data_IF_990568838969
#
_entry.id   IF_990568838969
#
_cell.length_a   1.000
_cell.length_b   1.000
_cell.length_c   1.000
_cell.angle_alpha   90.00
_cell.angle_beta   90.00
_cell.angle_gamma   90.00
#
_symmetry.space_group_name_H-M   'P 1'
#
loop_
_entity.id
_entity.type
_entity.pdbx_description
1 polymer ?
2 non-polymer ?
#
# COMPACT_ATOMS: atom_id res chain seq x y z
N UNK A 1 2.74 12.32 0.96
CA UNK A 1 1.96 11.10 0.89
C UNK A 1 2.60 10.06 -0.02
N UNK A 2 2.80 8.85 0.59
CA UNK A 2 3.48 7.75 -0.12
C UNK A 2 2.40 6.66 -0.58
N UNK A 3 2.66 5.94 -1.69
CA UNK A 3 1.93 4.71 -1.97
C UNK A 3 2.93 3.59 -1.67
N UNK A 4 2.39 2.63 -0.85
CA UNK A 4 3.00 1.42 -0.15
C UNK A 4 2.43 0.19 -0.91
N UNK A 5 3.22 -0.46 -1.81
CA UNK A 5 2.75 -1.67 -2.55
C UNK A 5 3.87 -2.69 -2.91
N UNK A 6 3.42 -3.86 -3.40
CA UNK A 6 4.28 -4.93 -3.95
C UNK A 6 3.62 -5.51 -5.23
N UNK A 7 4.35 -5.69 -6.36
CA UNK A 7 3.71 -6.11 -7.64
C UNK A 7 4.79 -7.09 -8.22
N UNK A 8 4.18 -7.96 -9.04
CA UNK A 8 5.00 -8.98 -9.93
C UNK A 8 5.44 -7.98 -11.02
N UNK A 9 6.16 -8.78 -11.95
CA UNK A 9 6.74 -8.15 -13.15
C UNK A 9 5.88 -7.50 -14.10
N UNK A 10 4.58 -7.88 -14.18
CA UNK A 10 3.52 -7.31 -15.08
C UNK A 10 2.68 -6.33 -14.26
N UNK A 11 2.92 -6.08 -12.95
CA UNK A 11 2.03 -5.14 -12.23
C UNK A 11 0.91 -5.69 -11.33
N UNK A 12 0.92 -7.14 -11.43
CA UNK A 12 -0.15 -7.73 -10.68
C UNK A 12 -0.09 -7.49 -9.19
N UNK A 13 -1.10 -7.14 -8.39
CA UNK A 13 -1.06 -6.97 -6.97
C UNK A 13 -1.95 -7.86 -6.05
N UNK A 14 -2.98 -8.49 -6.84
CA UNK A 14 -3.92 -9.26 -5.96
C UNK A 14 -4.61 -10.50 -6.76
N UNK A 15 -5.23 -11.38 -5.99
CA UNK A 15 -5.87 -12.50 -6.56
C UNK A 15 -6.94 -12.89 -5.56
N UNK A 16 -8.24 -12.86 -5.89
CA UNK A 16 -9.41 -13.42 -5.14
C UNK A 16 -9.48 -12.76 -3.84
N UNK A 17 -9.14 -11.47 -3.67
CA UNK A 17 -9.14 -10.74 -2.28
C UNK A 17 -7.95 -10.99 -1.44
N UNK A 18 -6.88 -11.63 -1.97
CA UNK A 18 -5.75 -11.94 -1.12
C UNK A 18 -4.49 -11.65 -2.04
N UNK A 19 -3.28 -11.82 -1.60
CA UNK A 19 -2.05 -11.64 -2.26
C UNK A 19 -1.96 -12.96 -3.08
N UNK A 20 -1.22 -12.43 -4.34
CA UNK A 20 -1.08 -13.72 -5.26
C UNK A 20 0.15 -14.55 -4.89
N UNK A 21 0.99 -14.28 -3.88
CA UNK A 21 2.26 -14.86 -3.46
C UNK A 21 2.15 -14.81 -1.91
N UNK A 22 3.26 -15.30 -1.29
CA UNK A 22 3.53 -15.26 0.15
C UNK A 22 5.09 -15.15 0.16
N UNK A 23 5.31 -13.87 0.67
CA UNK A 23 6.68 -13.21 0.69
C UNK A 23 6.89 -12.32 2.06
N UNK A 24 7.35 -13.43 2.97
CA UNK A 24 7.58 -12.84 4.32
C UNK A 24 8.56 -11.71 4.27
N UNK A 25 9.66 -11.56 3.69
CA UNK A 25 10.51 -10.48 3.78
C UNK A 25 9.82 -9.08 3.64
N UNK A 26 8.96 -9.03 2.58
CA UNK A 26 8.16 -7.86 2.13
C UNK A 26 7.02 -7.43 3.07
N UNK A 27 6.46 -8.38 3.83
CA UNK A 27 5.56 -8.09 4.98
C UNK A 27 6.27 -7.76 6.34
N UNK A 28 7.54 -8.16 6.55
CA UNK A 28 8.44 -7.47 7.54
C UNK A 28 8.69 -5.96 7.21
N UNK A 29 8.96 -5.61 5.93
CA UNK A 29 8.99 -4.19 5.47
C UNK A 29 7.59 -3.51 5.31
N UNK A 30 6.44 -4.23 5.20
CA UNK A 30 5.10 -3.63 5.46
C UNK A 30 5.00 -3.11 6.92
N UNK A 31 5.22 -3.98 7.93
CA UNK A 31 5.13 -3.59 9.36
C UNK A 31 5.95 -2.36 9.77
N UNK A 32 7.15 -2.15 9.21
CA UNK A 32 8.07 -1.06 9.65
C UNK A 32 8.23 0.17 8.70
N UNK A 33 8.04 0.04 7.37
CA UNK A 33 7.62 1.21 6.51
C UNK A 33 6.25 1.85 6.91
N UNK A 34 5.40 1.16 7.71
CA UNK A 34 4.28 1.80 8.45
C UNK A 34 4.29 1.53 9.98
N UNK A 35 5.40 1.27 10.73
CA UNK A 35 5.32 1.35 12.23
C UNK A 35 5.10 2.88 12.56
N UNK A 36 4.01 3.46 13.19
CA UNK A 36 4.03 4.86 13.44
C UNK A 36 3.41 5.80 12.54
N UNK A 37 2.87 5.38 11.36
CA UNK A 37 2.39 6.39 10.39
C UNK A 37 0.92 6.28 10.36
N UNK A 38 0.21 7.02 9.55
CA UNK A 38 -1.22 6.86 9.21
C UNK A 38 -1.35 6.05 7.99
N UNK A 39 -1.77 4.83 8.11
CA UNK A 39 -1.82 3.84 7.18
C UNK A 39 -3.24 3.77 6.48
N UNK A 40 -3.56 4.11 5.25
CA UNK A 40 -4.89 4.03 4.60
C UNK A 40 -5.04 2.84 3.72
N UNK A 41 -6.06 2.11 4.02
CA UNK A 41 -6.38 0.91 3.24
C UNK A 41 -7.89 0.89 2.96
N UNK A 42 -8.26 0.37 1.83
CA UNK A 42 -9.65 0.13 1.39
C UNK A 42 -10.16 -0.99 2.27
N UNK A 43 -11.53 -1.01 2.45
CA UNK A 43 -12.24 -1.90 3.32
C UNK A 43 -11.80 -3.41 2.98
N UNK A 44 -11.87 -3.69 1.59
CA UNK A 44 -11.51 -5.13 1.35
C UNK A 44 -10.17 -5.55 1.68
N UNK A 45 -9.12 -4.74 1.48
CA UNK A 45 -7.67 -5.02 1.90
C UNK A 45 -7.87 -4.96 3.51
N UNK A 46 -8.45 -4.06 4.21
CA UNK A 46 -8.41 -4.26 5.62
C UNK A 46 -8.91 -5.59 6.08
N UNK A 47 -10.08 -6.16 5.60
CA UNK A 47 -10.70 -7.43 6.00
C UNK A 47 -9.85 -8.59 5.72
N UNK A 48 -9.02 -8.56 4.63
CA UNK A 48 -8.01 -9.62 4.30
C UNK A 48 -6.67 -9.62 5.11
N UNK A 49 -6.37 -8.61 5.97
CA UNK A 49 -5.25 -8.72 6.96
C UNK A 49 -5.60 -9.80 8.06
N UNK A 50 -4.75 -10.81 8.43
CA UNK A 50 -5.05 -11.78 9.51
C UNK A 50 -5.44 -11.21 10.91
N UNK A 51 -4.62 -10.30 11.47
CA UNK A 51 -5.01 -9.46 12.63
C UNK A 51 -5.66 -8.13 12.16
N UNK A 52 -6.79 -7.79 12.78
CA UNK A 52 -7.64 -6.64 12.34
C UNK A 52 -8.04 -5.78 13.57
N UNK A 53 -7.39 -4.63 13.92
CA UNK A 53 -6.27 -4.02 13.16
C UNK A 53 -4.88 -4.69 13.41
N UNK A 54 -3.98 -4.61 12.40
CA UNK A 54 -2.52 -4.74 12.64
C UNK A 54 -1.99 -3.54 13.46
N UNK A 55 -1.15 -3.77 14.46
CA UNK A 55 -0.82 -2.80 15.63
C UNK A 55 0.27 -1.83 15.47
N UNK A 56 0.43 -0.79 16.33
CA UNK A 56 1.51 0.24 16.31
C UNK A 56 1.43 1.23 15.12
N UNK A 57 0.25 1.45 14.45
CA UNK A 57 0.22 2.42 13.35
C UNK A 57 -1.31 2.73 13.43
N UNK A 58 -1.70 3.86 12.84
CA UNK A 58 -3.08 4.28 12.74
C UNK A 58 -3.63 3.55 11.46
N UNK A 59 -4.63 2.74 11.66
CA UNK A 59 -5.20 2.09 10.44
C UNK A 59 -6.34 2.93 10.15
N UNK A 60 -6.47 3.57 8.99
CA UNK A 60 -7.69 4.26 8.54
C UNK A 60 -8.34 3.40 7.43
N UNK A 61 -9.51 3.03 7.51
CA UNK A 61 -10.24 2.15 6.61
C UNK A 61 -11.17 3.05 5.92
N UNK A 62 -11.21 3.05 4.61
CA UNK A 62 -12.07 3.86 3.68
C UNK A 62 -13.26 2.95 3.24
N UNK A 63 -14.62 3.12 3.52
CA UNK A 63 -15.70 2.18 3.29
C UNK A 63 -16.97 2.95 2.78
N UNK A 64 -17.88 2.70 1.96
CA UNK A 64 -19.07 3.54 1.75
C UNK A 64 -20.22 3.14 2.70
N UNK A 65 -19.91 2.01 3.47
CA UNK A 65 -20.95 1.43 4.37
C UNK A 65 -21.06 2.41 5.48
N UNK A 66 -22.00 3.37 5.77
CA UNK A 66 -22.19 4.29 6.93
C UNK A 66 -21.96 3.66 8.35
N UNK A 67 -22.51 2.38 8.54
CA UNK A 67 -22.45 1.54 9.72
C UNK A 67 -21.32 0.68 10.11
N UNK A 68 -20.21 0.71 9.12
CA UNK A 68 -19.23 -0.35 9.25
C UNK A 68 -18.60 -0.15 10.62
N UNK A 69 -18.23 -1.27 11.21
CA UNK A 69 -17.47 -1.32 12.43
C UNK A 69 -16.12 -2.00 12.26
N UNK A 70 -15.18 -1.25 12.86
CA UNK A 70 -13.80 -1.70 12.93
C UNK A 70 -13.30 -1.08 14.25
N UNK A 71 -13.32 -1.74 15.37
CA UNK A 71 -12.81 -1.30 16.64
C UNK A 71 -11.38 -0.99 16.51
N UNK A 72 -10.93 0.14 17.06
CA UNK A 72 -9.46 0.42 17.07
C UNK A 72 -8.95 0.99 15.72
N UNK A 73 -9.77 1.08 14.63
CA UNK A 73 -9.32 1.64 13.30
C UNK A 73 -9.99 2.95 13.15
N UNK A 74 -9.80 3.91 12.29
CA UNK A 74 -10.39 5.16 12.02
C UNK A 74 -11.13 4.80 10.79
N UNK A 75 -12.43 4.75 10.88
CA UNK A 75 -13.41 4.35 9.82
C UNK A 75 -13.90 5.66 9.21
N UNK A 76 -13.63 6.13 7.86
CA UNK A 76 -14.13 7.24 7.15
C UNK A 76 -14.58 6.67 5.82
N UNK A 77 -15.31 7.74 5.20
CA UNK A 77 -16.16 7.49 4.02
C UNK A 77 -15.85 8.25 2.79
N UNK A 78 -14.80 9.05 2.81
CA UNK A 78 -14.50 9.74 1.51
C UNK A 78 -13.09 10.05 1.64
N UNK A 79 -12.33 10.57 0.66
CA UNK A 79 -10.96 11.07 0.72
C UNK A 79 -10.78 12.37 1.54
N UNK A 80 -11.69 13.34 1.60
CA UNK A 80 -11.70 14.65 2.28
C UNK A 80 -11.54 14.18 3.77
N UNK A 81 -12.21 13.14 4.26
CA UNK A 81 -11.99 12.76 5.69
C UNK A 81 -10.71 12.25 5.99
N UNK A 82 -9.96 11.63 5.06
CA UNK A 82 -8.73 11.10 5.27
C UNK A 82 -7.84 12.33 5.56
N UNK A 83 -7.85 13.27 4.56
CA UNK A 83 -6.95 14.43 4.68
C UNK A 83 -7.43 15.26 5.95
N UNK A 84 -8.60 15.46 6.23
CA UNK A 84 -9.07 16.19 7.49
C UNK A 84 -8.45 15.43 8.67
N UNK A 85 -8.32 14.08 8.74
CA UNK A 85 -7.69 13.36 9.81
C UNK A 85 -6.21 13.67 9.80
N UNK A 86 -5.51 13.51 8.67
CA UNK A 86 -4.08 13.80 8.44
C UNK A 86 -3.65 15.32 8.87
N UNK A 87 -4.48 16.29 8.61
CA UNK A 87 -4.37 17.69 9.00
C UNK A 87 -4.31 17.75 10.60
N UNK A 88 -5.13 16.93 11.34
CA UNK A 88 -5.16 16.90 12.79
C UNK A 88 -4.04 16.39 13.60
N UNK A 89 -3.20 15.51 12.80
CA UNK A 89 -2.11 14.53 12.81
C UNK A 89 -0.88 15.19 12.40
N UNK A 90 -0.28 15.14 11.65
CA UNK A 90 0.74 16.42 11.61
C UNK A 90 2.13 15.96 11.39
N UNK A 91 2.59 15.30 12.39
CA UNK A 91 3.81 14.71 12.84
C UNK A 91 3.76 13.16 12.33
N UNK A 92 2.50 12.66 11.82
CA UNK A 92 2.51 11.21 11.32
C UNK A 92 2.39 11.44 9.72
N UNK A 93 3.23 10.71 9.05
CA UNK A 93 3.26 10.65 7.53
C UNK A 93 2.13 9.85 7.03
N UNK A 94 1.50 10.15 5.95
CA UNK A 94 0.41 9.40 5.39
C UNK A 94 0.96 8.41 4.18
N UNK A 95 0.67 7.16 4.46
CA UNK A 95 0.99 6.04 3.61
C UNK A 95 -0.44 5.28 3.17
N UNK A 96 -0.51 5.29 1.80
CA UNK A 96 -1.69 4.64 1.11
C UNK A 96 -1.14 3.22 0.75
N UNK A 97 -1.82 2.25 1.39
CA UNK A 97 -1.37 0.86 1.25
C UNK A 97 -2.34 -0.03 0.32
N UNK A 98 -3.29 0.57 -0.35
CA UNK A 98 -4.12 -0.18 -1.21
C UNK A 98 -5.48 -0.52 -0.80
N UNK A 99 -6.24 -1.31 -1.68
CA UNK A 99 -5.78 -1.86 -2.91
C UNK A 99 -6.04 -0.93 -3.90
N UNK A 100 -6.31 -1.41 -5.18
CA UNK A 100 -6.46 -0.69 -6.42
C UNK A 100 -7.50 0.52 -6.44
N UNK A 101 -8.66 0.22 -5.80
CA UNK A 101 -9.69 1.30 -5.80
C UNK A 101 -9.14 2.43 -4.95
N UNK A 102 -8.44 2.09 -3.82
CA UNK A 102 -7.87 3.29 -3.05
C UNK A 102 -6.70 3.95 -3.63
N UNK A 103 -5.86 3.14 -4.30
CA UNK A 103 -4.79 3.87 -5.06
C UNK A 103 -5.36 4.87 -6.06
N UNK A 104 -6.50 4.45 -6.78
CA UNK A 104 -7.16 5.41 -7.78
C UNK A 104 -7.70 6.65 -7.05
N UNK A 105 -8.29 6.42 -5.86
CA UNK A 105 -8.89 7.61 -5.11
C UNK A 105 -7.71 8.35 -4.79
N UNK A 106 -6.43 8.22 -4.45
CA UNK A 106 -5.36 9.22 -4.00
C UNK A 106 -4.44 9.36 -5.20
N UNK A 107 -4.70 8.97 -6.48
CA UNK A 107 -3.69 8.97 -7.64
C UNK A 107 -3.24 10.48 -7.74
N UNK A 108 -3.86 11.54 -7.35
CA UNK A 108 -3.25 12.92 -7.55
C UNK A 108 -2.51 13.52 -6.39
N UNK A 109 -2.53 12.75 -5.38
CA UNK A 109 -1.88 13.50 -4.28
C UNK A 109 -0.74 12.64 -3.92
N UNK A 110 -0.22 11.60 -4.63
CA UNK A 110 0.98 10.83 -4.09
C UNK A 110 2.19 11.57 -4.61
N UNK A 111 3.21 11.65 -3.71
CA UNK A 111 4.61 12.26 -3.98
C UNK A 111 5.71 11.16 -3.94
N UNK A 112 5.51 10.03 -3.31
CA UNK A 112 6.59 9.02 -3.25
C UNK A 112 6.03 7.63 -3.51
N UNK A 113 6.78 6.87 -4.23
CA UNK A 113 6.32 5.46 -4.47
C UNK A 113 7.23 4.50 -3.70
N UNK A 114 6.72 3.67 -2.87
CA UNK A 114 7.49 2.61 -2.16
C UNK A 114 6.97 1.30 -2.87
N UNK A 115 7.76 0.85 -3.90
CA UNK A 115 7.30 -0.32 -4.70
C UNK A 115 8.19 -1.51 -4.44
N UNK A 116 7.70 -2.73 -4.22
CA UNK A 116 8.53 -3.92 -4.18
C UNK A 116 8.15 -4.59 -5.57
N UNK A 117 9.13 -4.81 -6.32
CA UNK A 117 9.02 -5.47 -7.67
C UNK A 117 9.47 -6.98 -7.57
N UNK A 118 8.53 -7.92 -7.87
CA UNK A 118 8.91 -9.40 -7.82
C UNK A 118 9.51 -9.61 -9.18
N UNK A 119 10.50 -10.59 -9.27
CA UNK A 119 11.07 -10.89 -10.66
C UNK A 119 10.05 -11.80 -11.33
N UNK A 120 9.16 -12.58 -10.80
CA UNK A 120 8.33 -13.46 -11.47
C UNK A 120 7.00 -12.94 -11.79
N UNK A 121 6.27 -14.00 -12.35
CA UNK A 121 4.90 -13.66 -12.84
C UNK A 121 3.89 -14.55 -12.21
N UNK A 122 2.73 -14.10 -11.68
CA UNK A 122 1.81 -14.81 -10.80
C UNK A 122 0.45 -14.67 -11.46
N UNK A 123 -0.51 -15.47 -11.18
CA UNK A 123 -1.83 -15.32 -11.76
C UNK A 123 -2.62 -14.64 -10.78
N UNK A 124 -3.50 -13.73 -11.12
CA UNK A 124 -4.45 -13.07 -10.30
C UNK A 124 -5.40 -12.22 -11.20
N UNK A 125 -6.01 -11.26 -10.46
CA UNK A 125 -7.11 -10.42 -11.05
C UNK A 125 -7.03 -8.92 -10.71
N UNK A 126 -6.02 -8.45 -10.01
CA UNK A 126 -6.03 -6.99 -9.64
C UNK A 126 -4.55 -6.58 -9.97
N UNK A 127 -4.41 -5.44 -10.70
CA UNK A 127 -3.11 -4.87 -11.12
C UNK A 127 -3.12 -3.43 -10.42
N UNK A 128 -1.85 -3.08 -10.34
CA UNK A 128 -1.55 -1.66 -9.88
C UNK A 128 -2.10 -0.72 -11.07
N UNK A 129 -2.62 0.44 -10.54
CA UNK A 129 -3.12 1.53 -11.32
C UNK A 129 -1.81 2.09 -12.04
N UNK A 130 -2.41 2.55 -13.38
CA UNK A 130 -1.33 3.20 -14.18
C UNK A 130 -0.70 4.49 -13.68
N UNK A 131 0.62 4.68 -13.64
CA UNK A 131 1.05 6.02 -13.05
C UNK A 131 2.02 6.51 -14.11
N UNK A 132 2.23 7.88 -13.98
CA UNK A 132 3.28 8.58 -14.96
C UNK A 132 4.62 8.27 -14.39
N UNK A 133 5.53 7.26 -14.55
CA UNK A 133 6.85 6.89 -14.05
C UNK A 133 7.76 8.07 -14.40
N UNK A 134 7.52 8.67 -15.50
CA UNK A 134 8.39 9.69 -16.14
C UNK A 134 8.33 10.89 -15.19
N UNK A 135 7.41 11.21 -14.34
CA UNK A 135 7.25 12.28 -13.37
C UNK A 135 8.03 11.95 -11.89
N UNK A 136 8.70 10.83 -11.93
CA UNK A 136 9.30 10.44 -10.66
C UNK A 136 10.73 10.07 -10.97
N UNK A 137 11.60 10.10 -9.93
CA UNK A 137 12.99 9.61 -10.11
C UNK A 137 13.28 8.32 -9.29
N UNK A 138 13.94 7.17 -9.55
CA UNK A 138 14.17 6.17 -8.62
C UNK A 138 15.32 6.62 -7.80
N UNK A 139 15.16 6.91 -6.57
CA UNK A 139 16.23 7.34 -5.67
C UNK A 139 17.00 6.22 -5.13
N UNK A 140 16.34 5.06 -4.76
CA UNK A 140 16.99 4.00 -4.00
C UNK A 140 16.46 2.74 -4.65
N UNK A 141 17.37 1.74 -4.66
CA UNK A 141 16.93 0.39 -5.14
C UNK A 141 17.68 -0.61 -4.34
N UNK A 142 17.11 -1.67 -3.73
CA UNK A 142 17.92 -2.68 -2.87
C UNK A 142 17.22 -4.03 -3.48
N UNK A 143 18.01 -4.99 -3.87
CA UNK A 143 17.54 -6.30 -4.29
C UNK A 143 17.80 -7.45 -3.33
N UNK A 144 16.80 -8.28 -3.07
CA UNK A 144 16.79 -9.47 -2.15
C UNK A 144 16.49 -10.78 -3.06
N UNK A 145 17.47 -11.68 -2.89
CA UNK A 145 17.26 -12.87 -3.75
C UNK A 145 16.64 -13.86 -2.86
N UNK A 146 15.66 -14.59 -3.49
CA UNK A 146 14.88 -15.65 -2.74
C UNK A 146 15.26 -17.11 -3.43
N UNK A 147 15.18 -18.29 -2.70
CA UNK A 147 15.39 -19.55 -3.31
C UNK A 147 14.27 -19.94 -4.27
N UNK A 148 13.07 -19.35 -4.18
CA UNK A 148 12.07 -19.45 -5.35
C UNK A 148 12.52 -18.03 -6.07
N UNK A 149 13.07 -18.52 -7.39
CA UNK A 149 13.45 -17.26 -8.09
C UNK A 149 12.34 -16.31 -8.60
N UNK A 150 11.10 -16.54 -8.66
CA UNK A 150 9.88 -15.75 -8.99
C UNK A 150 9.76 -14.68 -7.90
N UNK A 151 10.32 -14.91 -6.62
CA UNK A 151 10.18 -14.28 -5.35
C UNK A 151 11.30 -13.22 -5.04
N UNK A 152 12.40 -13.34 -5.81
CA UNK A 152 13.53 -12.42 -5.84
C UNK A 152 12.85 -10.95 -6.13
N UNK A 153 13.22 -10.10 -5.29
CA UNK A 153 12.52 -8.74 -5.32
C UNK A 153 13.44 -7.57 -5.11
N UNK A 154 12.96 -6.47 -5.56
CA UNK A 154 13.77 -5.24 -5.48
C UNK A 154 12.83 -4.19 -4.75
N UNK A 155 13.35 -3.61 -3.68
CA UNK A 155 12.64 -2.44 -2.98
C UNK A 155 13.14 -1.13 -3.66
N UNK A 156 12.20 -0.37 -4.25
CA UNK A 156 12.51 0.89 -4.90
C UNK A 156 11.74 2.01 -4.11
N UNK A 157 12.49 3.14 -4.11
CA UNK A 157 11.89 4.44 -3.55
C UNK A 157 11.82 5.45 -4.72
N UNK A 158 10.69 5.96 -5.08
CA UNK A 158 10.69 6.86 -6.13
C UNK A 158 10.13 8.19 -5.59
N UNK A 159 10.69 9.31 -6.03
CA UNK A 159 10.18 10.61 -5.50
C UNK A 159 9.92 11.44 -6.76
N UNK A 160 8.80 12.20 -6.67
CA UNK A 160 8.14 13.05 -7.69
C UNK A 160 9.12 14.24 -8.09
N UNK A 161 9.45 14.39 -9.37
CA UNK A 161 10.32 15.51 -9.85
C UNK A 161 9.82 16.95 -9.52
N UNK A 162 10.46 18.23 -9.32
CA UNK A 162 9.86 19.60 -9.27
C UNK A 162 8.92 19.81 -10.64
X LIG B 1 3.72 -6.26 1.29
X LIG B 1 4.00 -5.09 0.75
X LIG B 1 5.26 -4.68 0.80
X LIG B 1 3.15 -4.24 0.22
X LIG B 1 1.86 -4.52 0.34
X LIG B 1 1.01 -3.73 -0.30
X LIG B 1 1.42 -5.67 1.05
X LIG B 1 2.43 -6.58 1.44
X LIG B 1 -0.03 -5.90 1.50
X LIG B 1 -0.27 -6.85 2.64
X LIG B 1 0.20 -6.88 3.97
X LIG B 1 -0.26 -7.88 4.84
X LIG B 1 0.00 -8.00 6.20
X LIG B 1 -1.09 -8.87 4.38
X LIG B 1 -1.63 -10.35 5.50
X LIG B 1 -1.60 -8.81 3.08
X LIG B 1 -2.50 -9.74 2.65
X LIG B 1 -1.18 -7.79 2.22
X LIG B 1 -3.83 -9.23 2.72
X LIG B 1 1.05 -7.31 6.87
X LIG B 1 1.23 -7.95 8.26
X LIG B 1 2.64 -7.76 8.86
X LIG B 1 2.65 -7.61 10.39
X LIG B 1 4.09 -8.01 10.79
X LIG B 1 4.49 -9.37 10.14
X LIG B 1 2.24 -6.19 10.89
X LIG B 1 1.72 -6.06 12.02
X LIG B 1 2.52 -5.23 10.18
X LIG B 1 5.95 -9.84 10.30
X LIG B 1 6.87 -8.99 10.44
X LIG B 1 6.21 -11.07 10.22
X LIG B 1 4.47 -6.97 1.33
X LIG B 1 5.93 -5.30 1.23
X LIG B 1 5.44 -3.74 0.40
X LIG B 1 0.05 -4.05 -0.33
X LIG B 1 1.45 -3.02 -0.91
X LIG B 1 2.15 -7.55 1.84
X LIG B 1 -0.61 -6.25 0.62
X LIG B 1 -0.49 -4.93 1.77
X LIG B 1 0.83 -6.10 4.37
X LIG B 1 -1.57 -7.74 1.22
X LIG B 1 -4.08 -8.93 3.77
X LIG B 1 -3.96 -8.33 2.09
X LIG B 1 -4.55 -9.99 2.41
X LIG B 1 1.98 -7.31 6.28
X LIG B 1 0.81 -6.26 6.92
X LIG B 1 0.46 -7.56 8.93
X LIG B 1 1.03 -9.05 8.20
X LIG B 1 3.15 -6.89 8.41
X LIG B 1 3.27 -8.62 8.58
X LIG B 1 1.96 -8.34 10.85
X LIG B 1 4.79 -7.22 10.45
X LIG B 1 4.20 -8.06 11.88
X LIG B 1 3.83 -10.16 10.53
X LIG B 1 4.29 -9.32 9.06
#
# INVERSE_FOLDING_TARGET
>A
TAFLWAQDRDGLIGKDGHLPWHLPDDLHYFRAQTVGKIMVVGRRTYESFPKRPLPERTNVVLTHQEDYQAQGAVVVHDVAAVFAYAKQHPDQELVIAGGAQIFTAFKDDVDTLLVTRLAGSFEGDTKMIPLNWDDFTKVSSRTVEDTNPALTHTYEVWQKKA
>B hetero
1 BDM N1 C2 N2 N3 C4 N4 C5 C6 C7 C8 C9 C10 O10 C11 BR11 C12 O12 C13 C14 C15 C16 C17 C18 C19 C20 C21 OXV OXW C22 OX5 OX6 HN1 HN21 HN22 HN41 HN42 H6 H71 H72 H9 H13 H141 H142 H143 H151 H152 H161 H162 H171 H172 H18 H191 H192 H201 H202
#
